data_IF_473204488299
#
_entry.id   IF_473204488299
#
_cell.length_a   1.000
_cell.length_b   1.000
_cell.length_c   1.000
_cell.angle_alpha   90.00
_cell.angle_beta   90.00
_cell.angle_gamma   90.00
#
_symmetry.space_group_name_H-M   'P 1'
#
loop_
_entity.id
_entity.type
_entity.pdbx_description
1 polymer ?
#
# COMPACT_ATOMS: atom_id res chain seq x y z
N UNK A 1 -7.85 -3.60 47.00
CA UNK A 1 -7.80 -2.40 46.09
C UNK A 1 -6.36 -2.80 45.52
N UNK A 2 -5.84 -4.05 45.06
CA UNK A 2 -4.71 -3.95 43.93
C UNK A 2 -4.31 -4.54 42.97
N UNK A 3 -5.69 -5.00 42.16
CA UNK A 3 -5.72 -5.69 41.01
C UNK A 3 -6.51 -4.54 40.17
N UNK A 4 -6.46 -3.47 40.30
CA UNK A 4 -6.56 -2.16 39.34
C UNK A 4 -5.39 -1.38 38.86
N UNK A 5 -3.93 -2.12 39.33
CA UNK A 5 -2.84 -1.66 38.54
C UNK A 5 -2.01 -2.19 37.53
N UNK A 6 -3.29 -3.77 37.08
CA UNK A 6 -1.93 -4.64 36.05
C UNK A 6 -2.40 -4.38 34.98
N UNK A 7 -3.60 -4.01 34.49
CA UNK A 7 -4.53 -3.75 33.60
C UNK A 7 -4.05 -2.70 32.47
N UNK A 8 -3.07 -1.71 33.37
CA UNK A 8 -2.62 -0.69 32.92
C UNK A 8 -1.10 -0.65 32.04
N UNK A 9 -0.60 -1.87 32.44
CA UNK A 9 0.99 -1.95 32.14
C UNK A 9 1.15 -2.17 31.21
N UNK A 10 0.20 -3.31 30.38
CA UNK A 10 0.22 -3.75 29.40
C UNK A 10 0.15 -2.79 27.98
N UNK A 11 -0.45 -2.38 28.41
CA UNK A 11 -0.46 -0.94 26.87
C UNK A 11 0.68 -0.25 26.74
N UNK A 12 1.89 -0.39 27.51
CA UNK A 12 2.88 0.59 28.16
C UNK A 12 3.99 -0.14 26.76
N UNK A 13 4.06 -1.47 26.15
CA UNK A 13 4.99 -2.17 25.44
C UNK A 13 4.72 -2.04 24.01
N UNK A 14 4.39 -0.85 23.96
CA UNK A 14 4.18 -0.77 21.83
C UNK A 14 5.46 0.99 22.11
N UNK A 15 6.22 0.51 23.23
CA UNK A 15 7.08 1.63 23.71
C UNK A 15 7.95 1.83 22.76
N UNK A 16 8.40 2.64 21.99
CA UNK A 16 9.47 3.13 20.74
C UNK A 16 9.82 2.22 19.98
N UNK A 17 8.57 2.35 18.63
CA UNK A 17 9.50 2.76 16.93
C UNK A 17 10.11 4.16 17.18
N UNK A 18 11.32 3.74 16.29
CA UNK A 18 12.01 4.89 16.04
C UNK A 18 11.20 5.80 15.47
N UNK A 19 10.13 7.06 15.26
CA UNK A 19 9.44 7.87 14.70
C UNK A 19 10.00 8.56 13.60
N UNK A 20 11.80 8.93 13.88
CA UNK A 20 12.30 9.23 12.61
C UNK A 20 12.16 8.05 11.39
N UNK A 21 12.73 7.08 11.75
CA UNK A 21 12.66 6.03 10.55
C UNK A 21 10.84 5.52 10.34
N UNK A 22 10.31 5.98 11.29
CA UNK A 22 8.48 5.20 11.06
C UNK A 22 8.11 6.40 9.10
N UNK A 23 8.66 7.92 9.83
CA UNK A 23 8.49 8.81 9.19
C UNK A 23 9.06 8.70 7.80
N UNK A 24 10.45 8.39 7.74
CA UNK A 24 11.47 8.57 6.68
C UNK A 24 10.64 7.02 5.71
N UNK A 25 10.39 6.02 6.15
CA UNK A 25 10.07 4.80 5.53
C UNK A 25 8.55 5.20 5.12
N UNK A 26 8.01 6.10 5.73
CA UNK A 26 6.49 6.32 5.13
C UNK A 26 6.58 7.34 3.87
N UNK A 27 7.43 8.57 4.08
CA UNK A 27 7.70 9.22 3.03
C UNK A 27 8.01 8.29 1.83
N UNK A 28 9.60 7.52 2.00
CA UNK A 28 9.66 6.82 1.04
C UNK A 28 8.48 6.15 0.04
N UNK A 29 7.43 5.19 1.37
CA UNK A 29 6.74 4.47 0.06
C UNK A 29 5.35 5.57 -0.02
N UNK A 30 5.43 6.69 0.10
CA UNK A 30 4.52 7.59 -0.53
C UNK A 30 5.05 7.73 -1.73
N UNK A 31 6.25 8.16 -1.85
CA UNK A 31 7.04 8.78 -2.93
C UNK A 31 6.87 7.35 -4.39
N UNK A 32 7.14 6.28 -3.64
CA UNK A 32 6.58 4.99 -4.39
C UNK A 32 5.58 4.97 -5.16
N UNK A 33 4.59 5.01 -4.41
CA UNK A 33 3.37 4.72 -4.64
C UNK A 33 2.79 5.97 -5.37
N UNK A 34 3.15 7.16 -5.51
CA UNK A 34 2.86 8.40 -6.44
C UNK A 34 3.45 8.25 -7.97
N UNK A 35 5.47 7.82 -7.90
CA UNK A 35 5.84 7.28 -8.60
C UNK A 35 4.62 6.25 -9.89
N UNK A 36 4.33 4.82 -9.36
CA UNK A 36 3.76 3.89 -9.87
C UNK A 36 2.35 4.60 -10.56
N UNK A 37 1.67 5.56 -9.60
CA UNK A 37 0.42 6.20 -10.20
C UNK A 37 0.89 6.72 -11.92
N UNK A 38 1.67 7.30 -11.61
CA UNK A 38 2.17 7.99 -13.11
C UNK A 38 2.45 7.55 -13.77
N UNK A 39 3.41 6.58 -13.77
CA UNK A 39 4.10 5.93 -14.65
C UNK A 39 3.19 4.53 -15.51
N UNK A 40 1.81 4.63 -15.71
CA UNK A 40 1.40 3.87 -16.55
C UNK A 40 2.26 3.07 -17.46
N UNK A 41 2.50 1.98 -17.75
CA UNK A 41 3.32 1.49 -18.49
C UNK A 41 2.34 1.87 -19.91
N UNK A 42 1.73 2.00 -20.18
CA UNK A 42 1.09 2.32 -21.85
C UNK A 42 0.21 3.33 -21.33
N UNK A 43 0.19 4.85 -22.14
CA UNK A 43 -1.03 5.74 -22.51
C UNK A 43 -1.90 5.13 -23.14
N UNK A 44 -3.14 5.36 -23.27
CA UNK A 44 -4.42 5.06 -24.27
C UNK A 44 -3.86 6.20 -25.56
N UNK A 45 -3.81 5.99 -26.30
CA UNK A 45 -3.45 6.48 -27.88
C UNK A 45 -3.81 5.74 -28.55
N UNK A 46 -4.61 6.34 -30.12
CA UNK A 46 -5.19 5.69 -31.02
C UNK A 46 -4.14 4.74 -32.13
N UNK A 47 -3.22 4.46 -31.59
CA UNK A 47 -2.16 3.20 -32.02
C UNK A 47 -1.63 2.40 -31.29
N UNK A 48 -2.23 2.79 -30.03
CA UNK A 48 -1.50 1.88 -29.03
C UNK A 48 -2.70 0.91 -28.61
N UNK A 49 -4.59 1.53 -29.17
CA UNK A 49 -5.51 0.46 -28.83
C UNK A 49 -5.91 -0.43 -30.13
N UNK A 50 -5.08 0.34 -31.49
CA UNK A 50 -4.87 -1.13 -32.55
C UNK A 50 -3.78 -1.96 -32.19
N UNK A 51 -2.70 -1.68 -31.48
CA UNK A 51 -1.61 -2.79 -31.15
C UNK A 51 -2.55 -4.14 -30.11
N UNK A 52 -3.00 -3.31 -29.13
CA UNK A 52 -3.82 -3.92 -28.10
C UNK A 52 -5.30 -4.83 -28.68
N UNK A 53 -5.66 -4.50 -29.66
CA UNK A 53 -6.82 -5.15 -30.52
C UNK A 53 -6.17 -6.13 -31.43
N UNK A 54 -4.64 -5.96 -32.15
CA UNK A 54 -4.12 -6.91 -32.46
C UNK A 54 -3.13 -7.80 -31.88
N UNK A 55 -3.31 -7.48 -30.72
CA UNK A 55 -2.58 -8.53 -29.35
C UNK A 55 -1.12 -8.64 -29.47
N UNK A 56 -0.79 -7.76 -29.76
CA UNK A 56 0.54 -7.16 -29.60
C UNK A 56 1.21 -6.50 -28.39
N UNK A 57 0.80 -5.85 -28.29
CA UNK A 57 0.99 -4.95 -26.73
C UNK A 57 -0.24 -5.53 -25.68
N UNK A 58 -0.38 -5.30 -24.28
CA UNK A 58 -1.20 -5.31 -23.16
C UNK A 58 -0.80 -3.79 -22.36
N UNK A 59 -1.73 -3.42 -21.83
CA UNK A 59 -2.22 -2.57 -20.78
C UNK A 59 -1.45 -3.27 -19.39
N UNK A 60 -0.77 -2.20 -19.10
CA UNK A 60 -0.52 -2.29 -17.87
C UNK A 60 -1.36 -2.35 -17.08
N UNK A 61 -1.36 -3.08 -16.12
CA UNK A 61 -2.31 -3.15 -14.83
C UNK A 61 -2.11 -2.34 -14.07
N UNK A 62 -3.31 -1.35 -13.37
CA UNK A 62 -3.32 -0.42 -12.27
C UNK A 62 -2.67 -0.96 -11.02
N UNK A 63 -1.48 0.39 -10.72
CA UNK A 63 -0.99 0.08 -9.56
C UNK A 63 -1.94 0.56 -8.43
N UNK A 64 -2.30 -0.87 -7.75
CA UNK A 64 -2.81 -1.05 -6.72
C UNK A 64 -1.98 -0.44 -5.34
N UNK A 65 -2.77 0.61 -4.76
CA UNK A 65 -2.05 0.91 -3.39
C UNK A 65 -1.78 -0.23 -2.27
N UNK A 66 -0.54 -0.16 -1.67
CA UNK A 66 -0.56 -1.48 -0.20
C UNK A 66 -1.43 -1.02 0.75
N UNK A 67 -1.92 0.40 0.88
CA UNK A 67 -3.17 0.55 1.78
C UNK A 67 -4.80 -0.83 1.62
N UNK A 68 -4.96 -0.69 0.39
CA UNK A 68 -5.75 -1.45 -0.79
C UNK A 68 -5.46 -3.08 -0.60
N UNK A 69 -4.12 -3.24 -0.57
CA UNK A 69 -4.03 -4.94 -0.69
C UNK A 69 -3.92 -5.33 0.63
N UNK A 70 -3.92 -4.61 1.66
CA UNK A 70 -3.50 -4.74 3.01
C UNK A 70 -5.22 -5.15 3.48
N UNK A 71 -6.18 -4.15 3.10
CA UNK A 71 -7.58 -3.99 3.27
C UNK A 71 -8.27 -5.33 3.23
N UNK A 72 -7.95 -5.88 1.86
CA UNK A 72 -8.58 -6.58 0.91
C UNK A 72 -7.78 -7.89 1.35
N UNK A 73 -6.32 -8.30 2.15
CA UNK A 73 -5.49 -9.23 2.79
C UNK A 73 -6.44 -9.14 4.13
N UNK A 74 -7.15 -8.76 5.03
CA UNK A 74 -7.37 -8.44 5.69
C UNK A 74 -8.84 -9.21 5.83
N UNK A 75 -9.51 -8.86 4.72
CA UNK A 75 -10.88 -9.14 4.77
C UNK A 75 -11.44 -10.38 4.19
N UNK A 76 -10.25 -11.30 3.28
CA UNK A 76 -10.08 -12.50 3.30
C UNK A 76 -9.55 -13.62 3.96
N UNK A 77 -9.33 -12.83 5.25
CA UNK A 77 -8.77 -13.52 6.23
C UNK A 77 -10.02 -14.09 7.44
N UNK A 78 -10.99 -13.04 7.15
CA UNK A 78 -12.45 -13.01 7.59
C UNK A 78 -13.58 -13.40 6.87
N UNK A 79 -13.46 -14.13 5.88
CA UNK A 79 -14.08 -14.99 5.68
C UNK A 79 -13.81 -16.67 5.75
#
# INVERSE_FOLDING_TARGET
>A
MKKGFILLATIVVLGCTNQKVVQYNTARLDNIEEYLRENKGVKASDNVDKLVEEGKIEYAEEYKSLEKEAEAWVENRQK
#
